data_IF_542886812520
#
_entry.id   IF_542886812520
#
_cell.length_a   1.000
_cell.length_b   1.000
_cell.length_c   1.000
_cell.angle_alpha   90.00
_cell.angle_beta   90.00
_cell.angle_gamma   90.00
#
_symmetry.space_group_name_H-M   'P 1'
#
loop_
_entity.id
_entity.type
_entity.pdbx_description
1 polymer ?
#
# COMPACT_ATOMS: atom_id res chain seq x y z
N UNK A 1 -6.48 -40.93 25.51
CA UNK A 1 -6.36 -39.35 25.13
C UNK A 1 -6.59 -38.61 24.19
N UNK A 2 -7.47 -37.60 25.04
CA UNK A 2 -7.56 -36.55 23.68
C UNK A 2 -6.34 -36.18 23.74
N UNK A 3 -5.55 -36.00 22.26
CA UNK A 3 -4.91 -34.93 21.28
C UNK A 3 -5.53 -33.92 22.00
N UNK A 4 -4.27 -32.80 22.40
CA UNK A 4 -4.92 -31.48 22.34
C UNK A 4 -4.87 -30.79 21.04
N UNK A 5 -6.10 -30.24 20.57
CA UNK A 5 -5.97 -29.33 19.93
C UNK A 5 -5.06 -28.81 19.71
N UNK A 6 -4.93 -28.00 18.68
CA UNK A 6 -3.71 -26.92 18.20
C UNK A 6 -4.51 -26.10 19.01
N UNK A 7 -3.98 -24.62 19.60
CA UNK A 7 -4.29 -23.53 19.78
C UNK A 7 -4.06 -22.67 17.91
N UNK A 8 -4.98 -22.13 17.15
CA UNK A 8 -4.12 -21.19 16.32
C UNK A 8 -4.97 -19.78 16.54
N UNK A 9 -4.14 -18.95 16.48
CA UNK A 9 -4.53 -17.34 16.49
C UNK A 9 -4.49 -17.21 15.20
N UNK A 10 -5.99 -15.82 15.16
CA UNK A 10 -5.63 -15.07 13.39
C UNK A 10 -6.25 -13.97 14.36
N UNK A 11 -5.72 -12.47 14.06
CA UNK A 11 -5.94 -11.23 14.67
C UNK A 11 -6.23 -10.18 13.04
N UNK A 12 -7.10 -9.16 13.68
CA UNK A 12 -7.73 -8.74 12.14
C UNK A 12 -8.86 -7.79 13.30
N UNK A 13 -9.37 -6.85 11.94
CA UNK A 13 -10.23 -5.63 11.60
C UNK A 13 -11.81 -6.76 11.74
N UNK A 14 -11.94 -7.41 10.98
CA UNK A 14 -13.51 -7.93 10.53
C UNK A 14 -14.76 -7.01 10.57
N UNK A 15 -14.44 -5.76 10.07
CA UNK A 15 -15.16 -4.94 9.98
C UNK A 15 -15.94 -4.97 8.89
N UNK A 16 -17.28 -5.02 8.16
CA UNK A 16 -18.79 -5.72 7.33
C UNK A 16 -17.79 -6.65 7.26
N UNK A 17 -18.21 -7.99 8.36
CA UNK A 17 -18.14 -9.46 8.24
C UNK A 17 -19.01 -9.65 6.83
N UNK A 18 -17.91 -10.61 5.78
CA UNK A 18 -18.33 -11.08 4.58
C UNK A 18 -17.61 -12.54 4.04
N UNK A 19 -18.37 -13.01 3.15
CA UNK A 19 -17.82 -14.22 2.84
C UNK A 19 -16.34 -14.77 2.65
N UNK A 20 -15.56 -13.60 2.38
CA UNK A 20 -14.28 -13.84 2.31
C UNK A 20 -13.48 -14.28 3.85
N UNK A 21 -13.75 -13.15 4.60
CA UNK A 21 -13.36 -13.10 6.05
C UNK A 21 -14.22 -14.30 6.38
N UNK A 22 -15.48 -15.20 6.38
CA UNK A 22 -15.60 -16.19 6.80
C UNK A 22 -15.16 -17.72 6.18
N UNK A 23 -14.59 -17.54 4.97
CA UNK A 23 -13.96 -18.36 4.47
C UNK A 23 -13.05 -18.53 4.89
N UNK A 24 -11.70 -17.42 5.16
CA UNK A 24 -10.29 -17.77 5.72
C UNK A 24 -10.49 -17.81 7.17
N UNK A 25 -11.58 -17.64 7.73
CA UNK A 25 -11.77 -18.48 9.46
C UNK A 25 -11.92 -19.87 9.32
N UNK A 26 -13.08 -20.04 8.32
CA UNK A 26 -12.53 -21.55 8.44
C UNK A 26 -11.41 -22.12 7.99
N UNK A 27 -11.16 -21.74 6.36
CA UNK A 27 -9.54 -22.39 6.36
C UNK A 27 -8.45 -22.54 7.63
N UNK A 28 -8.37 -21.35 8.47
CA UNK A 28 -7.87 -21.21 9.63
C UNK A 28 -8.06 -22.18 10.43
N UNK A 29 -9.55 -22.40 10.74
CA UNK A 29 -9.89 -23.54 12.19
C UNK A 29 -9.80 -24.85 11.63
N UNK A 30 -9.20 -25.59 10.56
CA UNK A 30 -8.69 -26.91 9.78
C UNK A 30 -7.15 -27.00 10.57
N UNK A 31 -6.70 -25.70 11.40
CA UNK A 31 -5.34 -26.57 11.90
C UNK A 31 -5.80 -26.29 12.93
N UNK A 32 -6.95 -26.21 14.11
CA UNK A 32 -7.07 -26.68 15.47
C UNK A 32 -8.04 -25.72 15.70
N UNK A 33 -8.18 -25.59 17.29
CA UNK A 33 -9.12 -24.18 18.10
C UNK A 33 -8.90 -23.35 17.68
N UNK A 34 -9.93 -22.17 16.71
CA UNK A 34 -9.57 -20.80 16.41
C UNK A 34 -10.28 -20.09 17.33
N UNK A 35 -9.03 -19.04 17.57
CA UNK A 35 -8.90 -18.00 18.33
C UNK A 35 -8.44 -17.14 17.55
N UNK A 36 -9.92 -15.59 18.03
CA UNK A 36 -9.21 -14.66 17.23
C UNK A 36 -9.32 -13.00 17.97
N UNK A 37 -7.68 -12.66 17.93
CA UNK A 37 -7.50 -11.46 18.22
C UNK A 37 -8.45 -10.74 17.51
N UNK A 38 -9.51 -9.26 17.88
CA UNK A 38 -9.91 -8.72 17.27
C UNK A 38 -9.04 -7.20 17.73
N UNK A 39 -9.31 -6.36 16.32
CA UNK A 39 -8.48 -5.07 16.30
C UNK A 39 -9.46 -3.68 16.98
N UNK A 40 -9.39 -3.40 18.18
CA UNK A 40 -10.22 -2.29 18.84
C UNK A 40 -10.78 -1.12 17.53
N UNK A 41 -12.08 -0.89 18.22
CA UNK A 41 -12.27 0.57 17.31
C UNK A 41 -11.43 1.86 17.20
N UNK A 42 -10.81 1.91 18.52
CA UNK A 42 -9.69 3.25 18.79
C UNK A 42 -8.49 2.36 17.57
N UNK A 43 -7.72 1.34 17.68
CA UNK A 43 -6.69 1.08 17.34
C UNK A 43 -6.99 0.72 15.72
N UNK A 44 -8.43 0.76 14.92
CA UNK A 44 -8.56 1.01 13.36
C UNK A 44 -8.49 2.29 13.14
N UNK A 45 -9.52 2.99 14.23
CA UNK A 45 -9.57 4.73 13.69
C UNK A 45 -7.87 4.87 13.58
N UNK A 46 -7.23 4.83 14.58
CA UNK A 46 -5.91 5.15 14.47
C UNK A 46 -5.02 4.89 13.54
N UNK A 47 -5.25 3.02 12.76
CA UNK A 47 -4.86 2.47 11.91
C UNK A 47 -4.97 2.86 10.33
N UNK A 48 -5.98 3.06 10.18
CA UNK A 48 -7.05 3.26 8.74
C UNK A 48 -7.35 4.69 8.55
N UNK A 49 -7.41 5.70 9.76
CA UNK A 49 -7.67 7.10 9.78
C UNK A 49 -9.54 7.38 9.84
N UNK A 50 -9.90 6.03 9.97
CA UNK A 50 -11.62 6.22 9.57
C UNK A 50 -12.19 5.56 10.70
N UNK A 51 -13.43 5.22 11.24
CA UNK A 51 -14.56 4.55 11.93
C UNK A 51 -14.53 3.14 11.09
N UNK A 52 -14.75 2.25 11.90
CA UNK A 52 -15.46 0.94 11.58
C UNK A 52 -16.73 0.92 11.59
N UNK A 53 -17.28 0.38 10.57
CA UNK A 53 -19.35 0.68 10.96
C UNK A 53 -19.75 -0.08 11.45
N UNK A 54 -19.18 -1.51 12.27
CA UNK A 54 -19.89 -1.99 12.87
C UNK A 54 -18.96 -1.97 14.62
N UNK A 55 -19.16 -1.69 15.72
CA UNK A 55 -18.38 -1.87 17.19
C UNK A 55 -17.66 -2.75 17.17
N UNK A 56 -17.09 -2.31 18.05
CA UNK A 56 -15.94 -3.68 18.53
C UNK A 56 -16.87 -4.57 19.19
N UNK A 57 -17.84 -4.42 19.72
CA UNK A 57 -18.53 -5.34 20.32
C UNK A 57 -19.52 -6.24 19.50
N UNK A 58 -20.07 -5.30 18.22
CA UNK A 58 -20.76 -5.86 17.52
C UNK A 58 -20.08 -7.27 16.33
N UNK A 59 -18.69 -6.57 15.84
CA UNK A 59 -18.05 -7.45 15.35
C UNK A 59 -17.18 -8.69 15.54
N UNK A 60 -17.33 -8.61 17.33
CA UNK A 60 -16.89 -9.90 18.36
C UNK A 60 -18.13 -10.49 18.55
N UNK A 61 -19.33 -10.15 18.52
CA UNK A 61 -20.58 -11.21 18.56
C UNK A 61 -20.74 -11.91 17.44
N UNK A 62 -20.76 -11.17 16.00
CA UNK A 62 -20.91 -12.07 14.63
C UNK A 62 -19.84 -13.05 15.08
N UNK A 63 -18.75 -12.63 15.09
CA UNK A 63 -17.43 -13.51 14.70
C UNK A 63 -17.78 -14.78 15.64
N UNK A 64 -18.19 -14.34 17.10
CA UNK A 64 -18.59 -14.92 18.11
C UNK A 64 -19.54 -16.39 17.74
N UNK A 65 -20.65 -16.02 16.49
CA UNK A 65 -21.48 -16.56 16.24
C UNK A 65 -21.49 -17.89 15.13
N UNK A 66 -19.86 -16.98 14.34
CA UNK A 66 -18.91 -18.36 13.51
C UNK A 66 -18.78 -19.66 14.33
N UNK A 67 -19.21 -21.39 13.47
CA UNK A 67 -19.21 -22.00 14.16
C UNK A 67 -17.66 -22.56 14.40
N UNK A 68 -16.75 -21.92 13.04
CA UNK A 68 -15.43 -22.13 13.38
C UNK A 68 -14.55 -21.43 14.48
N UNK A 69 -15.33 -20.38 15.22
CA UNK A 69 -14.20 -19.74 16.00
C UNK A 69 -14.63 -20.39 17.03
N UNK A 70 -13.36 -20.37 17.85
CA UNK A 70 -13.29 -21.12 19.81
C UNK A 70 -13.35 -20.20 20.57
N UNK A 71 -12.73 -18.93 20.59
CA UNK A 71 -12.98 -17.73 21.16
C UNK A 71 -12.40 -16.67 20.39
N UNK A 72 -13.02 -14.88 20.68
CA UNK A 72 -12.72 -13.97 20.26
C UNK A 72 -12.52 -13.11 21.50
N UNK A 73 -11.29 -12.21 21.38
CA UNK A 73 -10.93 -11.12 22.60
C UNK A 73 -10.73 -10.38 21.24
N UNK A 74 -11.24 -9.34 22.40
CA UNK A 74 -10.40 -7.42 21.90
C UNK A 74 -8.79 -7.65 22.13
N UNK A 75 -8.49 -7.07 20.86
CA UNK A 75 -6.74 -7.02 21.87
C UNK A 75 -6.66 -5.61 22.28
N UNK A 76 -5.47 -5.77 23.40
CA UNK A 76 -5.13 -4.92 24.93
C UNK A 76 -4.46 -3.68 23.72
N UNK A 77 -3.12 -4.03 22.83
CA UNK A 77 -2.51 -3.34 22.51
C UNK A 77 -2.81 -2.33 21.59
N UNK A 78 -2.23 -1.55 20.94
CA UNK A 78 -2.20 -0.90 19.81
C UNK A 78 -1.00 -1.04 18.02
N UNK A 79 -1.63 0.01 17.28
CA UNK A 79 -0.58 -0.25 16.38
C UNK A 79 -0.77 -1.34 15.36
N UNK A 80 -0.02 -1.34 14.33
CA UNK A 80 -0.06 -2.87 13.76
C UNK A 80 0.00 -4.21 13.83
N UNK A 81 0.40 -4.33 15.64
CA UNK A 81 0.76 -5.16 16.47
C UNK A 81 -0.06 -5.22 17.73
N UNK A 82 -0.94 -5.51 17.65
CA UNK A 82 -1.76 -4.63 18.86
C UNK A 82 -2.18 -5.50 19.30
N UNK A 83 -2.08 -7.18 18.67
CA UNK A 83 -2.20 -8.40 19.12
C UNK A 83 -0.61 -9.15 19.89
N UNK A 84 0.53 -8.27 20.24
CA UNK A 84 1.07 -8.85 20.32
C UNK A 84 0.82 -9.82 21.64
N UNK A 85 0.51 -8.68 22.98
CA UNK A 85 0.12 -8.87 24.19
C UNK A 85 -0.28 -10.15 24.33
N UNK A 86 -1.92 -10.22 23.51
CA UNK A 86 -2.63 -10.91 23.73
C UNK A 86 -2.37 -12.10 22.92
N UNK A 87 -1.33 -12.05 22.04
CA UNK A 87 -0.05 -13.64 21.39
C UNK A 87 0.53 -14.17 22.70
N UNK A 88 1.05 -12.72 23.53
CA UNK A 88 2.14 -13.82 24.29
C UNK A 88 1.84 -14.36 25.24
N UNK A 89 0.61 -13.76 25.73
CA UNK A 89 -0.79 -14.70 26.98
C UNK A 89 -0.73 -16.05 26.54
N UNK A 90 -1.84 -16.31 25.02
CA UNK A 90 -2.35 -17.33 24.63
C UNK A 90 -1.46 -18.44 24.39
N UNK A 91 -0.20 -18.07 23.85
CA UNK A 91 0.89 -18.80 23.31
C UNK A 91 0.24 -19.84 22.22
N UNK A 92 -0.19 -19.14 21.36
CA UNK A 92 -0.40 -20.07 20.39
C UNK A 92 0.06 -21.11 19.81
N UNK A 93 0.10 -21.84 19.34
CA UNK A 93 1.03 -23.10 18.18
C UNK A 93 1.03 -23.04 17.12
N UNK A 94 -0.07 -21.94 16.20
CA UNK A 94 0.05 -21.39 15.07
C UNK A 94 -0.17 -20.21 15.01
N UNK A 95 0.02 -18.98 14.24
CA UNK A 95 -0.47 -17.56 14.30
C UNK A 95 -0.70 -17.66 12.45
N UNK A 96 -2.14 -17.20 12.42
CA UNK A 96 -2.16 -17.28 11.08
C UNK A 96 -2.58 -15.83 10.22
N UNK A 97 -2.15 -15.65 9.33
CA UNK A 97 -2.25 -14.33 8.49
C UNK A 97 -2.57 -14.65 6.83
N UNK A 98 -3.66 -13.97 6.43
CA UNK A 98 -3.36 -13.35 4.90
C UNK A 98 -1.93 -12.67 4.14
N UNK A 99 -2.27 -12.68 3.07
CA UNK A 99 -1.16 -12.40 2.10
C UNK A 99 -0.93 -10.62 2.54
N UNK A 100 -2.09 -9.58 2.39
CA UNK A 100 -2.69 -8.64 2.76
C UNK A 100 -2.04 -8.47 4.24
N UNK A 101 -1.75 -9.51 5.11
CA UNK A 101 -2.10 -9.44 6.69
C UNK A 101 -0.09 -9.81 7.05
N UNK A 102 0.33 -9.89 6.27
CA UNK A 102 1.85 -10.46 5.91
C UNK A 102 2.69 -9.70 6.48
N UNK A 103 3.26 -9.11 7.61
CA UNK A 103 4.53 -8.53 7.68
C UNK A 103 6.07 -8.94 8.20
N UNK A 104 6.86 -8.38 8.19
CA UNK A 104 8.16 -8.87 8.54
C UNK A 104 8.63 -9.28 10.09
N UNK A 105 7.95 -7.90 10.93
CA UNK A 105 7.66 -8.04 12.25
C UNK A 105 6.89 -8.96 12.82
N UNK A 106 5.99 -9.52 12.21
CA UNK A 106 5.08 -10.88 12.67
C UNK A 106 5.74 -11.94 12.78
N UNK A 107 6.38 -12.05 11.41
CA UNK A 107 6.99 -13.45 11.57
C UNK A 107 8.35 -13.55 12.14
N UNK A 108 9.17 -12.64 12.69
CA UNK A 108 10.05 -12.17 13.72
C UNK A 108 9.84 -12.31 15.11
N UNK A 109 8.67 -12.11 15.41
CA UNK A 109 7.65 -12.22 16.74
C UNK A 109 7.53 -13.61 17.16
N UNK A 110 7.00 -13.90 15.69
CA UNK A 110 6.53 -15.93 15.67
C UNK A 110 7.67 -16.65 15.95
N UNK A 111 9.18 -16.36 15.47
CA UNK A 111 9.93 -17.15 15.49
C UNK A 111 10.69 -16.73 16.96
N UNK A 112 10.45 -15.36 17.57
CA UNK A 112 10.82 -15.62 19.23
C UNK A 112 9.96 -16.38 19.89
N UNK A 113 8.76 -16.35 19.74
CA UNK A 113 8.20 -16.49 20.27
C UNK A 113 7.93 -18.29 20.67
N UNK A 114 8.30 -19.25 19.20
CA UNK A 114 8.43 -20.81 19.10
C UNK A 114 6.57 -20.76 18.61
N UNK A 115 6.55 -20.04 17.83
CA UNK A 115 4.64 -20.17 17.39
C UNK A 115 5.06 -20.04 15.70
N UNK A 116 4.47 -21.36 15.02
CA UNK A 116 4.12 -21.72 13.50
C UNK A 116 3.94 -20.22 12.87
N UNK A 117 4.09 -19.96 11.77
CA UNK A 117 3.64 -19.08 11.34
C UNK A 117 3.33 -19.01 10.00
N UNK A 118 2.11 -18.89 9.71
CA UNK A 118 1.68 -19.09 8.51
C UNK A 118 0.91 -17.95 7.81
N UNK A 119 0.79 -18.23 6.46
CA UNK A 119 0.18 -17.16 5.81
C UNK A 119 -0.52 -17.96 4.62
N UNK A 120 -1.64 -17.46 4.63
CA UNK A 120 -3.16 -18.22 3.76
C UNK A 120 -3.06 -17.13 2.62
N UNK A 121 -3.73 -17.79 1.28
CA UNK A 121 -3.99 -16.76 0.31
C UNK A 121 -5.05 -16.49 0.59
N UNK A 122 -5.73 -15.93 -0.11
CA UNK A 122 -7.25 -14.92 -0.34
C UNK A 122 -7.93 -15.97 -1.34
N UNK A 123 -8.14 -17.02 -1.24
CA UNK A 123 -9.04 -18.13 -2.36
C UNK A 123 -10.77 -17.77 -2.12
N UNK A 124 -11.43 -16.88 -3.02
CA UNK A 124 -12.62 -16.78 -2.80
C UNK A 124 -13.30 -18.23 -3.07
N UNK A 125 -14.30 -18.76 -1.87
CA UNK A 125 -15.02 -20.12 -1.38
C UNK A 125 -16.06 -20.06 -2.92
N UNK A 126 -15.83 -20.75 -3.28
CA UNK A 126 -16.53 -21.27 -4.72
C UNK A 126 -17.08 -19.88 -5.58
N UNK A 127 -18.39 -20.38 -6.07
CA UNK A 127 -18.91 -19.17 -6.84
C UNK A 127 -19.31 -17.67 -6.13
N UNK A 128 -18.71 -17.66 -5.21
CA UNK A 128 -19.00 -16.19 -4.35
C UNK A 128 -18.35 -15.37 -4.92
N UNK A 129 -18.37 -14.09 -5.22
CA UNK A 129 -17.17 -13.18 -5.62
C UNK A 129 -16.47 -12.69 -5.06
N UNK A 130 -15.52 -12.28 -5.21
CA UNK A 130 -14.59 -11.84 -4.29
C UNK A 130 -14.53 -10.32 -3.89
N UNK A 131 -14.92 -10.64 -2.45
CA UNK A 131 -15.04 -9.20 -1.70
C UNK A 131 -14.52 -9.04 -0.71
N UNK A 132 -13.95 -7.34 -0.86
CA UNK A 132 -13.21 -7.02 0.58
C UNK A 132 -14.11 -6.12 1.44
N UNK A 133 -14.00 -5.67 2.37
CA UNK A 133 -15.02 -4.17 3.19
C UNK A 133 -14.82 -3.42 2.43
N UNK A 134 -13.50 -3.24 1.68
CA UNK A 134 -14.14 -1.64 0.90
C UNK A 134 -15.22 -2.09 -0.46
N UNK A 135 -15.15 -3.44 -1.14
CA UNK A 135 -16.01 -3.43 -1.90
C UNK A 135 -16.76 -3.57 -1.77
N UNK A 136 -17.56 -3.60 -0.37
CA UNK A 136 -18.62 -4.24 0.42
C UNK A 136 -19.42 -2.17 0.31
N UNK A 137 -18.81 -1.79 0.64
CA UNK A 137 -19.63 0.35 0.41
C UNK A 137 -19.83 0.50 -0.88
N UNK A 138 -21.16 1.25 -0.79
CA UNK A 138 -21.76 0.93 -2.32
C UNK A 138 -21.47 2.93 -2.48
N UNK A 139 -20.40 3.41 -2.20
CA UNK A 139 -19.17 4.36 -2.39
C UNK A 139 -18.06 3.63 -3.20
N UNK A 140 -17.99 4.27 -4.29
CA UNK A 140 -16.31 3.99 -5.37
C UNK A 140 -15.20 4.77 -4.32
N UNK A 141 -14.47 4.17 -3.09
CA UNK A 141 -13.71 5.04 -2.58
C UNK A 141 -12.61 5.45 -3.51
N UNK A 142 -12.20 6.83 -2.77
CA UNK A 142 -11.22 7.53 -3.09
C UNK A 142 -10.09 6.90 -3.66
N UNK A 143 -9.38 6.61 -4.77
CA UNK A 143 -8.34 5.60 -5.03
C UNK A 143 -6.93 6.14 -4.17
N UNK A 144 -6.00 5.11 -4.33
CA UNK A 144 -4.79 5.27 -4.08
C UNK A 144 -3.79 5.66 -5.15
N UNK A 145 -2.30 6.08 -4.52
CA UNK A 145 -1.39 6.34 -5.60
C UNK A 145 -0.41 5.70 -5.32
N UNK A 146 0.42 4.79 -6.14
CA UNK A 146 1.75 4.39 -6.08
C UNK A 146 2.84 5.38 -6.82
N UNK A 147 4.15 5.41 -6.76
CA UNK A 147 5.13 5.75 -7.13
C UNK A 147 5.43 4.68 -8.24
N UNK A 148 5.79 5.39 -9.84
CA UNK A 148 6.55 4.28 -10.25
C UNK A 148 8.01 4.84 -10.64
N UNK A 149 8.15 5.85 -11.43
CA UNK A 149 9.40 6.41 -11.39
C UNK A 149 9.31 7.87 -11.44
N UNK A 150 10.55 8.62 -11.54
CA UNK A 150 10.92 10.09 -11.35
C UNK A 150 9.89 10.97 -10.48
N UNK A 151 9.77 10.39 -9.01
CA UNK A 151 9.12 11.22 -8.13
C UNK A 151 10.24 12.09 -7.65
N UNK A 152 9.71 13.04 -6.24
CA UNK A 152 10.81 13.88 -6.37
C UNK A 152 10.45 15.41 -7.10
N UNK A 153 10.77 14.79 -8.15
CA UNK A 153 10.35 16.05 -9.28
C UNK A 153 9.55 16.99 -9.33
N UNK A 154 8.61 16.72 -8.80
CA UNK A 154 7.44 17.89 -8.64
C UNK A 154 7.46 18.62 -7.59
N UNK A 155 8.88 18.53 -6.67
CA UNK A 155 9.52 19.29 -5.20
C UNK A 155 10.09 20.59 -6.36
N UNK A 156 10.28 21.87 -6.53
CA UNK A 156 10.55 22.50 -6.65
C UNK A 156 12.45 23.23 -6.70
N UNK A 157 12.27 22.29 -5.53
CA UNK A 157 13.93 22.58 -4.93
C UNK A 157 14.50 21.15 -5.39
N UNK A 158 13.89 20.09 -6.01
CA UNK A 158 14.81 19.20 -6.89
C UNK A 158 14.60 19.72 -8.30
N UNK A 159 13.25 20.03 -8.67
CA UNK A 159 13.25 20.56 -10.70
C UNK A 159 14.08 21.44 -10.80
N UNK A 160 14.27 22.67 -10.17
CA UNK A 160 15.13 23.66 -10.27
C UNK A 160 16.04 23.12 -10.52
N UNK A 161 16.81 21.92 -10.82
CA UNK A 161 18.25 21.78 -10.85
C UNK A 161 18.10 21.33 -12.45
N UNK A 162 17.11 20.10 -13.21
CA UNK A 162 16.82 19.82 -14.22
C UNK A 162 15.27 19.88 -14.15
N UNK A 163 14.41 20.14 -15.50
CA UNK A 163 13.38 19.49 -15.56
C UNK A 163 13.26 18.40 -16.06
N UNK A 164 11.74 17.54 -15.81
CA UNK A 164 11.62 15.95 -15.58
C UNK A 164 10.26 15.58 -15.57
N UNK A 165 10.11 14.39 -15.88
CA UNK A 165 8.93 13.53 -15.48
C UNK A 165 8.91 12.90 -14.23
N UNK A 166 7.66 12.63 -13.58
CA UNK A 166 7.18 11.47 -13.07
C UNK A 166 5.89 11.05 -13.16
N UNK A 167 6.21 9.28 -12.72
CA UNK A 167 5.43 8.54 -13.11
C UNK A 167 4.37 7.96 -12.34
N UNK A 168 3.28 7.82 -12.05
CA UNK A 168 2.18 7.10 -11.22
C UNK A 168 1.17 6.51 -11.67
N UNK A 169 1.25 5.09 -10.67
CA UNK A 169 0.02 4.79 -10.99
C UNK A 169 -1.18 5.23 -10.31
N UNK A 170 -2.92 5.11 -10.70
CA UNK A 170 -3.85 5.28 -9.74
C UNK A 170 -4.27 4.02 -9.14
N UNK A 171 -4.54 3.43 -7.85
CA UNK A 171 -4.78 2.19 -7.54
C UNK A 171 -5.95 2.26 -7.32
N UNK A 172 -6.64 1.48 -7.62
CA UNK A 172 -7.98 0.90 -7.13
C UNK A 172 -8.33 0.81 -5.39
N UNK A 173 -9.15 0.53 -4.76
CA UNK A 173 -9.21 0.51 -3.35
C UNK A 173 -9.66 -0.85 -3.14
N UNK A 174 -9.26 -1.67 -3.90
CA UNK A 174 -9.87 -3.65 -3.70
C UNK A 174 -9.33 -3.99 -2.20
N UNK A 175 -7.65 -3.30 -1.66
CA UNK A 175 -7.46 -3.58 -0.38
C UNK A 175 -7.57 -2.39 0.38
N UNK A 176 -7.60 -2.36 1.76
CA UNK A 176 -7.14 -1.09 2.72
C UNK A 176 -5.65 -1.27 3.40
N UNK A 177 -5.06 0.13 2.81
CA UNK A 177 -3.65 0.23 2.92
C UNK A 177 -3.81 1.09 4.40
N UNK A 178 -2.34 0.81 5.04
CA UNK A 178 -2.32 1.53 6.18
C UNK A 178 -1.86 2.98 5.99
N UNK A 179 -2.00 3.94 7.18
CA UNK A 179 -1.72 5.08 7.05
C UNK A 179 -0.36 5.40 7.42
N UNK A 180 0.33 6.12 6.48
CA UNK A 180 2.01 6.66 7.00
C UNK A 180 2.71 5.39 6.00
N UNK A 181 1.99 5.46 4.99
CA UNK A 181 3.04 4.32 4.35
C UNK A 181 3.16 4.17 3.01
N UNK A 182 3.12 5.38 2.05
CA UNK A 182 3.66 5.75 1.05
C UNK A 182 2.47 6.06 0.12
N UNK A 183 1.28 5.61 0.30
CA UNK A 183 0.20 5.32 -0.55
C UNK A 183 -0.74 6.67 -1.14
N UNK A 184 0.04 8.04 -0.51
CA UNK A 184 -0.86 9.60 -0.72
C UNK A 184 -2.00 9.01 0.20
N UNK A 185 -1.21 8.82 1.53
CA UNK A 185 -2.77 8.74 2.27
C UNK A 185 -3.09 10.22 3.28
N UNK A 186 -2.43 10.68 3.09
CA UNK A 186 -2.26 12.52 3.61
C UNK A 186 -3.54 13.17 2.85
N UNK A 187 -2.85 13.05 1.18
CA UNK A 187 -3.31 13.85 0.31
C UNK A 187 -4.87 13.45 0.45
N UNK A 188 -4.46 11.99 0.55
CA UNK A 188 -5.79 11.35 0.49
C UNK A 188 -6.96 11.29 1.47
N UNK A 189 -6.84 11.49 2.39
CA UNK A 189 -7.26 12.46 3.51
C UNK A 189 -8.51 13.66 3.25
N UNK A 190 -7.21 14.87 2.25
CA UNK A 190 -8.12 15.84 1.86
C UNK A 190 -9.21 15.71 0.90
N UNK A 191 -8.91 15.03 -0.39
CA UNK A 191 -9.79 14.42 -0.77
C UNK A 191 -10.75 14.02 -0.33
N UNK A 192 -10.74 13.30 0.70
CA UNK A 192 -12.26 12.66 1.06
C UNK A 192 -12.54 14.18 2.54
N UNK A 193 -12.19 14.74 2.90
CA UNK A 193 -12.47 16.09 3.38
C UNK A 193 -13.26 17.03 2.44
N UNK A 194 -13.01 16.60 1.10
CA UNK A 194 -13.08 17.85 0.28
C UNK A 194 -14.41 17.52 -1.30
N UNK A 195 -14.35 15.49 -1.31
CA UNK A 195 -15.47 14.92 -1.98
C UNK A 195 -16.07 14.17 -1.00
N UNK A 196 -16.03 13.79 0.35
CA UNK A 196 -16.60 12.71 0.96
C UNK A 196 -15.81 11.55 0.55
N UNK A 197 -16.38 10.26 -0.15
CA UNK A 197 -16.02 8.98 -0.66
C UNK A 197 -15.69 8.59 -1.73
N UNK A 198 -16.12 9.81 -2.80
CA UNK A 198 -15.89 9.30 -4.75
C UNK A 198 -15.41 10.77 -4.60
N UNK A 199 -14.70 10.27 -6.01
CA UNK A 199 -14.62 11.58 -7.10
C UNK A 199 -15.33 12.10 -7.74
N UNK A 200 -15.34 13.45 -7.53
CA UNK A 200 -16.32 14.10 -8.51
C UNK A 200 -16.66 13.94 -10.40
N UNK A 201 -17.85 13.27 -10.96
CA UNK A 201 -17.67 13.77 -12.38
C UNK A 201 -17.29 15.01 -12.82
N UNK A 202 -16.02 14.82 -13.27
CA UNK A 202 -15.10 15.99 -13.27
C UNK A 202 -14.29 15.60 -14.13
N UNK A 203 -13.54 16.56 -15.82
CA UNK A 203 -12.26 16.50 -16.04
C UNK A 203 -10.99 16.08 -14.42
N UNK A 204 -10.13 14.63 -14.63
CA UNK A 204 -9.28 14.66 -14.12
C UNK A 204 -8.27 15.19 -13.33
N UNK A 205 -7.77 15.96 -14.56
CA UNK A 205 -6.80 17.07 -14.64
C UNK A 205 -7.37 18.16 -13.25
N UNK A 206 -8.53 18.69 -13.62
CA UNK A 206 -8.80 19.94 -12.84
C UNK A 206 -9.05 19.62 -11.43
N UNK A 207 -9.86 17.70 -11.06
CA UNK A 207 -9.58 17.61 -9.95
C UNK A 207 -8.55 17.42 -8.97
N UNK A 208 -7.67 16.62 -9.68
CA UNK A 208 -5.59 16.68 -9.64
C UNK A 208 -5.28 18.50 -9.02
N UNK A 209 -5.76 19.87 -9.90
CA UNK A 209 -5.58 20.87 -9.65
C UNK A 209 -5.99 20.89 -8.44
N UNK A 210 -7.67 20.76 -8.14
CA UNK A 210 -8.43 21.57 -7.08
C UNK A 210 -7.85 20.66 -5.83
N UNK A 211 -7.03 20.02 -5.55
CA UNK A 211 -7.08 18.86 -4.76
C UNK A 211 -5.82 18.75 -4.47
N UNK A 212 -4.55 19.23 -4.89
CA UNK A 212 -3.59 20.37 -4.87
C UNK A 212 -3.36 21.24 -4.12
N UNK A 213 -4.26 22.05 -4.83
CA UNK A 213 -4.58 23.77 -4.00
C UNK A 213 -5.30 23.43 -2.67
N UNK A 214 -6.43 22.57 -2.42
CA UNK A 214 -6.61 22.28 -1.05
C UNK A 214 -5.95 21.68 -0.08
N UNK A 215 -5.13 20.78 -0.84
CA UNK A 215 -3.74 19.38 0.10
C UNK A 215 -2.91 20.90 0.65
N UNK A 216 -3.00 21.60 0.23
CA UNK A 216 -1.99 22.74 0.26
C UNK A 216 -2.44 24.56 0.80
N UNK A 217 -2.67 24.13 1.79
CA UNK A 217 -3.63 25.90 2.36
C UNK A 217 -2.89 27.15 2.47
N UNK A 218 -3.22 28.15 2.15
CA UNK A 218 -2.41 29.38 2.03
C UNK A 218 -1.49 28.95 3.37
N UNK A 219 -0.27 29.56 3.47
CA UNK A 219 0.79 29.17 4.58
C UNK A 219 1.71 28.42 4.80
N UNK A 220 1.08 27.52 4.06
CA UNK A 220 1.60 25.94 4.63
C UNK A 220 2.75 26.19 4.22
N UNK A 221 3.98 25.88 4.85
CA UNK A 221 5.45 26.10 5.10
C UNK A 221 6.44 24.77 4.05
N UNK A 222 5.48 23.49 3.98
CA UNK A 222 6.18 22.67 3.73
C UNK A 222 5.18 22.02 2.48
N UNK A 223 5.40 22.45 1.43
CA UNK A 223 4.50 22.17 -0.09
C UNK A 223 4.60 20.79 -0.03
N UNK A 224 2.96 19.96 0.25
CA UNK A 224 3.07 18.60 -0.70
C UNK A 224 3.01 18.78 -1.84
N UNK A 225 3.76 17.27 -2.29
CA UNK A 225 3.76 17.30 -3.95
C UNK A 225 2.79 17.03 -4.88
N UNK A 226 2.31 17.58 -5.92
CA UNK A 226 1.47 17.47 -6.88
C UNK A 226 1.13 16.08 -7.06
N UNK A 227 2.38 15.12 -7.26
CA UNK A 227 2.17 13.96 -7.42
C UNK A 227 1.10 12.87 -7.01
N UNK A 228 0.50 13.23 -5.84
CA UNK A 228 -0.31 12.82 -4.72
C UNK A 228 -1.96 13.16 -5.39
N UNK A 229 -1.88 14.45 -5.47
CA UNK A 229 -3.39 14.70 -6.00
C UNK A 229 -3.16 14.07 -7.10
N UNK A 230 -2.35 14.35 -8.39
CA UNK A 230 -2.51 13.97 -9.60
C UNK A 230 -2.49 12.18 -9.84
N UNK A 231 -1.73 11.19 -9.03
CA UNK A 231 -2.12 9.42 -9.18
C UNK A 231 -3.52 9.55 -8.68
N UNK A 232 -3.62 10.47 -7.11
CA UNK A 232 -5.18 9.89 -6.74
C UNK A 232 -6.24 10.42 -7.95
N UNK A 233 -6.64 11.51 -8.36
CA UNK A 233 -7.86 11.92 -9.33
C UNK A 233 -7.29 11.03 -10.73
N UNK A 234 -6.27 10.90 -11.30
CA UNK A 234 -5.91 10.70 -12.79
C UNK A 234 -6.07 9.31 -12.88
N UNK A 235 -7.15 8.96 -13.54
CA UNK A 235 -6.93 7.04 -13.76
C UNK A 235 -5.67 6.92 -14.53
N UNK A 236 -5.58 5.51 -14.38
CA UNK A 236 -3.80 4.54 -15.68
C UNK A 236 -2.94 4.93 -14.58
N UNK A 237 -1.87 5.07 -15.71
CA UNK A 237 -0.86 5.24 -15.10
C UNK A 237 -0.67 6.88 -16.23
N UNK A 238 0.03 7.28 -15.50
CA UNK A 238 0.30 9.18 -15.73
C UNK A 238 1.81 9.43 -15.73
N UNK A 239 2.38 9.82 -16.71
CA UNK A 239 3.84 10.56 -16.54
C UNK A 239 3.13 12.36 -16.65
N UNK A 240 4.02 12.95 -16.29
CA UNK A 240 3.50 14.57 -16.61
C UNK A 240 5.09 15.06 -15.76
N UNK A 241 5.18 16.37 -16.80
CA UNK A 241 6.56 16.98 -16.73
C UNK A 241 6.38 18.46 -16.03
N UNK A 242 7.43 18.64 -15.46
CA UNK A 242 7.54 19.58 -14.35
C UNK A 242 8.73 20.60 -14.69
N UNK A 243 8.21 21.68 -15.46
CA UNK A 243 9.48 23.08 -15.71
C UNK A 243 10.40 22.94 -14.52
N UNK A 244 11.30 23.74 -14.84
CA UNK A 244 12.27 24.34 -13.59
C UNK A 244 11.84 25.08 -12.43
N UNK A 245 11.51 24.10 -11.15
CA UNK A 245 11.00 25.13 -10.02
C UNK A 245 9.64 25.03 -10.05
N UNK A 246 8.76 24.45 -10.73
CA UNK A 246 7.32 24.36 -10.93
C UNK A 246 6.72 23.47 -10.06
N UNK A 247 5.68 23.99 -9.17
CA UNK A 247 5.23 22.99 -8.51
C UNK A 247 3.81 21.98 -9.26
N UNK A 248 3.92 21.95 -10.70
CA UNK A 248 2.57 22.33 -11.20
C UNK A 248 2.86 21.49 -12.51
N UNK A 249 2.96 20.27 -13.30
CA UNK A 249 3.31 20.16 -14.26
C UNK A 249 2.76 20.61 -15.85
N UNK A 250 3.62 20.94 -16.44
CA UNK A 250 3.50 21.75 -17.77
C UNK A 250 2.19 20.69 -18.86
N UNK A 251 2.90 19.03 -18.69
CA UNK A 251 2.22 18.11 -19.75
C UNK A 251 2.01 17.13 -19.18
N UNK A 252 1.21 16.52 -19.39
CA UNK A 252 0.32 15.26 -19.02
C UNK A 252 0.57 14.17 -20.40
N UNK A 253 0.65 12.72 -20.21
CA UNK A 253 0.84 11.23 -20.75
C UNK A 253 0.15 10.32 -20.11
N UNK A 254 -0.82 10.48 -20.72
CA UNK A 254 -1.58 8.48 -19.84
C UNK A 254 -1.76 7.24 -20.82
N UNK A 255 -1.11 6.23 -19.92
CA UNK A 255 -1.58 4.89 -20.51
C UNK A 255 -3.02 4.66 -19.83
N UNK A 256 -3.99 4.48 -20.48
CA UNK A 256 -5.27 4.08 -19.83
C UNK A 256 -5.74 2.78 -20.62
N UNK A 257 -4.74 2.57 -21.62
CA UNK A 257 -4.60 1.02 -22.53
C UNK A 257 -4.80 -0.20 -21.57
N UNK A 258 -5.80 -1.05 -21.20
CA UNK A 258 -6.07 -2.13 -20.44
C UNK A 258 -4.75 -3.35 -20.22
N UNK A 259 -4.66 -3.04 -21.63
CA UNK A 259 -3.36 -4.30 -22.01
C UNK A 259 -2.22 -4.02 -21.32
N UNK A 260 -1.95 -3.06 -21.35
CA UNK A 260 -0.67 -2.31 -20.76
C UNK A 260 -0.99 -1.86 -19.42
N UNK A 261 -1.77 -1.77 -18.88
CA UNK A 261 -2.07 -1.89 -17.55
C UNK A 261 -2.32 -3.36 -17.06
N UNK A 262 -2.66 -4.23 -17.63
CA UNK A 262 -2.95 -5.22 -17.27
C UNK A 262 -1.20 -6.43 -17.37
N UNK A 263 -0.49 -5.91 -18.43
CA UNK A 263 0.94 -6.43 -18.21
C UNK A 263 1.22 -6.07 -17.42
N UNK A 264 1.11 -4.42 -16.57
CA UNK A 264 2.20 -4.32 -15.47
C UNK A 264 1.30 -4.95 -13.96
N UNK A 265 0.05 -4.81 -13.80
CA UNK A 265 -0.36 -5.46 -12.89
C UNK A 265 0.21 -7.06 -12.37
N UNK A 266 0.04 -7.72 -13.77
CA UNK A 266 0.28 -9.25 -13.31
C UNK A 266 1.99 -9.47 -12.72
N UNK A 267 3.08 -8.19 -13.31
CA UNK A 267 3.95 -8.15 -12.61
C UNK A 267 3.90 -7.43 -11.71
N UNK A 268 3.86 -6.46 -11.29
CA UNK A 268 3.60 -5.62 -9.93
C UNK A 268 2.93 -6.45 -8.65
N UNK A 269 3.79 -6.50 -7.61
CA UNK A 269 2.97 -7.05 -6.41
C UNK A 269 4.09 -6.71 -5.56
N UNK A 270 3.10 -6.44 -3.61
CA UNK A 270 3.51 -5.52 -2.96
C UNK A 270 3.93 -6.21 -1.57
N UNK A 271 5.02 -6.13 -1.03
CA UNK A 271 5.21 -6.77 0.55
C UNK A 271 4.93 -5.65 1.42
N UNK A 272 4.31 -5.63 2.82
CA UNK A 272 3.79 -4.67 4.04
C UNK A 272 4.92 -4.43 4.73
N UNK A 273 5.31 -3.62 5.11
CA UNK A 273 6.85 -3.11 5.98
C UNK A 273 5.85 -2.58 6.98
N UNK A 274 6.50 -1.78 7.75
CA UNK A 274 6.14 -1.34 9.10
C UNK A 274 6.23 0.19 8.64
N UNK A 275 4.54 1.03 9.03
CA UNK A 275 4.45 2.26 8.98
C UNK A 275 5.58 3.43 8.80
N UNK A 276 6.26 4.27 8.60
CA UNK A 276 7.17 5.27 8.80
C UNK A 276 6.68 5.98 10.23
N UNK A 277 8.01 6.03 11.15
CA UNK A 277 8.12 6.42 12.12
C UNK A 277 8.01 7.99 12.39
N UNK A 278 7.24 8.56 13.31
CA UNK A 278 7.04 9.82 13.56
C UNK A 278 7.61 10.68 13.50
N UNK A 279 8.77 10.52 13.68
CA UNK A 279 9.82 11.79 13.82
C UNK A 279 11.00 11.35 12.42
N UNK A 280 10.51 10.52 11.65
CA UNK A 280 11.12 10.41 10.25
C UNK A 280 11.61 11.74 9.73
N UNK A 281 12.77 12.22 8.98
CA UNK A 281 12.95 13.03 8.23
C UNK A 281 13.70 12.91 7.45
N UNK A 282 12.90 12.79 6.07
CA UNK A 282 13.40 12.31 4.84
C UNK A 282 14.71 13.08 3.95
N UNK A 283 14.12 14.74 4.58
CA UNK A 283 15.03 15.97 4.04
C UNK A 283 16.29 16.41 4.85
N UNK A 284 16.35 15.01 5.94
CA UNK A 284 17.83 15.57 6.55
C UNK A 284 19.00 14.68 5.98
N UNK A 285 19.99 15.56 5.26
CA UNK A 285 21.10 15.07 4.79
C UNK A 285 20.70 14.50 3.31
N UNK A 286 20.08 15.73 2.41
CA UNK A 286 20.39 15.88 1.10
C UNK A 286 21.54 16.11 0.03
N UNK A 287 21.62 15.03 -0.99
CA UNK A 287 22.42 15.50 -1.99
C UNK A 287 21.84 15.64 -3.28
N UNK A 288 21.39 17.04 -3.50
CA UNK A 288 19.83 17.37 -4.76
C UNK A 288 21.34 18.20 -5.24
N UNK A 289 21.39 17.46 -6.73
CA UNK A 289 22.40 18.35 -7.36
C UNK A 289 21.82 17.86 -9.10
N UNK A 290 22.32 18.63 -9.98
CA UNK A 290 21.84 18.80 -11.55
C UNK A 290 22.39 16.95 -12.17
N UNK A 291 23.44 16.18 -11.70
CA UNK A 291 23.49 15.14 -12.07
C UNK A 291 22.42 14.09 -11.24
N UNK A 292 22.40 13.98 -10.15
CA UNK A 292 21.52 13.23 -9.45
C UNK A 292 20.54 13.45 -10.12
N UNK A 293 19.42 14.71 -10.20
CA UNK A 293 18.25 14.94 -10.80
C UNK A 293 18.30 14.43 -12.53
N UNK A 294 19.21 14.70 -12.96
CA UNK A 294 19.09 13.97 -14.59
C UNK A 294 19.21 12.39 -14.80
N UNK A 295 19.97 11.86 -13.30
CA UNK A 295 19.56 10.05 -13.46
C UNK A 295 18.32 9.49 -12.79
N UNK A 296 17.64 10.65 -12.39
CA UNK A 296 16.44 10.41 -11.94
C UNK A 296 15.27 10.81 -12.98
N UNK A 297 15.78 11.88 -13.68
CA UNK A 297 14.50 12.07 -15.04
C UNK A 297 15.16 10.66 -16.16
N UNK A 298 16.50 10.47 -16.47
CA UNK A 298 16.56 9.38 -17.14
C UNK A 298 15.66 7.80 -16.89
N UNK A 299 16.05 7.47 -15.79
CA UNK A 299 15.48 6.50 -15.27
C UNK A 299 14.00 6.32 -15.38
N UNK A 300 12.81 7.91 -15.39
CA UNK A 300 11.58 7.93 -15.67
C UNK A 300 11.27 7.60 -16.89
N UNK A 301 12.21 8.25 -18.18
CA UNK A 301 11.78 8.00 -19.34
C UNK A 301 12.23 6.77 -19.83
N UNK A 302 13.08 5.79 -19.12
CA UNK A 302 13.51 4.82 -19.35
C UNK A 302 12.69 3.73 -19.02
N UNK A 303 12.13 3.81 -17.92
CA UNK A 303 10.91 3.03 -17.36
C UNK A 303 9.39 3.46 -17.89
N UNK A 304 9.04 5.02 -18.86
CA UNK A 304 8.09 4.98 -19.31
C UNK A 304 8.22 4.01 -20.80
N UNK A 305 9.36 4.21 -21.45
CA UNK A 305 9.30 3.27 -22.36
C UNK A 305 9.13 2.13 -22.71
N UNK A 306 9.60 1.10 -21.45
CA UNK A 306 9.54 0.12 -20.99
C UNK A 306 7.80 0.12 -20.80
N UNK A 307 7.63 0.19 -20.67
CA UNK A 307 6.15 0.43 -20.29
C UNK A 307 4.96 0.34 -21.82
N UNK A 308 5.60 1.35 -22.60
CA UNK A 308 4.75 1.85 -23.97
C UNK A 308 5.21 0.43 -24.75
N UNK A 309 6.13 -0.13 -24.31
CA UNK A 309 6.90 -0.83 -25.58
C UNK A 309 6.53 -2.40 -24.53
N UNK A 310 5.97 -2.52 -23.22
CA UNK A 310 5.84 -4.03 -22.39
C UNK A 310 7.05 -4.77 -22.71
N UNK A 311 8.34 -3.92 -22.41
CA UNK A 311 9.28 -4.61 -21.99
C UNK A 311 10.04 -4.59 -20.44
N UNK A 312 9.23 -5.49 -20.46
CA UNK A 312 9.70 -5.86 -18.52
C UNK A 312 11.39 -5.44 -18.29
N UNK A 313 12.65 -5.78 -19.03
CA UNK A 313 14.01 -5.57 -18.52
C UNK A 313 14.02 -4.02 -18.70
N UNK A 314 13.85 -3.25 -19.76
CA UNK A 314 13.67 -1.82 -19.77
C UNK A 314 13.14 -1.37 -18.39
N UNK A 315 11.63 -1.74 -18.56
CA UNK A 315 10.81 -0.95 -17.37
C UNK A 315 11.39 -1.11 -16.30
N UNK A 316 11.88 -2.49 -15.90
CA UNK A 316 12.38 -2.84 -14.44
C UNK A 316 13.83 -2.18 -14.05
N UNK A 317 14.41 -2.05 -15.11
CA UNK A 317 15.58 -0.81 -14.91
C UNK A 317 15.55 0.13 -15.15
N UNK A 318 14.63 0.89 -15.60
CA UNK A 318 14.25 2.23 -15.03
C UNK A 318 13.39 2.42 -13.81
N UNK A 319 12.51 1.87 -13.42
CA UNK A 319 11.64 1.11 -12.39
C UNK A 319 13.10 1.55 -11.01
N UNK A 320 13.80 0.55 -11.42
CA UNK A 320 14.97 0.22 -9.84
C UNK A 320 16.07 1.38 -10.04
N UNK A 321 16.69 1.99 -11.06
CA UNK A 321 17.49 3.42 -11.03
C UNK A 321 16.79 4.59 -11.03
N UNK A 322 15.34 4.71 -11.15
CA UNK A 322 14.58 5.50 -10.41
C UNK A 322 14.82 5.59 -9.20
N UNK A 323 14.67 4.41 -8.18
CA UNK A 323 14.54 4.54 -6.82
C UNK A 323 16.53 4.38 -6.57
N UNK A 324 17.15 4.05 -7.00
CA UNK A 324 18.46 4.48 -6.29
C UNK A 324 19.00 5.83 -6.64
N UNK A 325 18.59 6.56 -7.58
CA UNK A 325 18.53 8.12 -8.29
C UNK A 325 17.80 8.56 -7.10
N UNK A 326 16.77 8.29 -6.50
CA UNK A 326 15.78 8.95 -5.11
C UNK A 326 16.91 8.19 -3.84
N UNK A 327 17.41 7.41 -3.83
CA UNK A 327 18.33 7.52 -2.34
C UNK A 327 19.07 8.13 -2.11
N UNK A 328 20.16 8.06 -3.61
CA UNK A 328 21.51 9.08 -3.62
C UNK A 328 20.80 10.91 -3.60
N UNK A 329 19.95 10.63 -3.81
CA UNK A 329 19.48 12.54 -3.03
C UNK A 329 18.61 12.28 -2.06
N UNK A 330 18.32 11.14 -1.19
CA UNK A 330 17.64 11.36 -0.31
C UNK A 330 17.68 9.92 0.46
N UNK A 331 18.82 9.89 1.26
CA UNK A 331 19.95 8.61 1.34
C UNK A 331 18.66 8.08 2.73
N UNK A 332 18.08 8.69 3.71
CA UNK A 332 17.04 8.32 4.51
C UNK A 332 15.92 7.53 4.12
N UNK A 333 15.85 7.66 3.03
CA UNK A 333 14.50 6.97 1.95
C UNK A 333 14.88 5.62 2.87
N UNK A 334 16.33 4.29 2.69
CA UNK A 334 16.39 3.31 3.22
C UNK A 334 17.28 3.44 4.34
N UNK A 335 16.62 1.88 5.27
CA UNK A 335 17.07 2.20 6.22
C UNK A 335 17.89 0.20 6.31
N UNK A 336 18.54 -0.10 7.46
CA UNK A 336 19.07 -1.19 7.20
C UNK A 336 18.56 -2.28 7.38
N UNK A 337 17.31 -2.02 7.73
CA UNK A 337 15.93 -2.94 7.90
C UNK A 337 15.58 -3.07 6.57
N UNK A 338 15.17 -2.09 6.39
CA UNK A 338 15.02 -1.96 4.50
C UNK A 338 15.55 -2.63 3.83
N UNK A 339 16.92 -2.76 3.56
CA UNK A 339 17.96 -3.27 3.45
C UNK A 339 17.67 -4.77 3.16
N UNK A 340 18.03 -5.21 4.22
CA UNK A 340 17.31 -6.28 5.10
C UNK A 340 16.42 -7.38 4.18
N UNK A 341 15.34 -6.54 4.35
CA UNK A 341 13.82 -7.49 3.68
C UNK A 341 14.49 -7.05 1.81
N UNK A 342 15.04 -6.13 1.34
CA UNK A 342 15.06 -6.19 0.08
C UNK A 342 16.06 -7.26 -0.71
N UNK A 343 16.93 -7.29 0.16
CA UNK A 343 17.88 -8.32 -0.08
C UNK A 343 17.16 -10.01 0.04
N UNK A 344 16.05 -9.96 0.43
CA UNK A 344 15.34 -11.48 0.45
C UNK A 344 14.66 -11.73 -0.97
N UNK A 345 14.27 -10.87 -1.68
CA UNK A 345 13.59 -10.67 -2.91
C UNK A 345 14.41 -10.57 -3.69
N UNK A 346 15.54 -10.12 -3.98
CA UNK A 346 16.97 -9.60 -5.06
C UNK A 346 16.89 -11.15 -6.19
N UNK A 347 16.53 -11.80 -5.83
CA UNK A 347 17.00 -13.35 -5.86
C UNK A 347 15.77 -13.44 -6.95
N UNK A 348 14.76 -13.31 -6.50
CA UNK A 348 13.11 -13.50 -7.43
C UNK A 348 12.64 -12.48 -8.35
N UNK A 349 13.15 -10.87 -7.88
CA UNK A 349 11.99 -10.26 -8.04
C UNK A 349 13.32 -9.09 -9.52
N UNK A 350 12.59 -8.63 -10.24
CA UNK A 350 13.51 -7.90 -11.41
C UNK A 350 13.80 -6.79 -10.96
N UNK A 351 12.77 -6.29 -10.15
CA UNK A 351 13.25 -4.66 -9.41
C UNK A 351 12.49 -4.84 -8.54
N UNK A 352 12.68 -3.76 -7.68
CA UNK A 352 12.20 -2.92 -6.66
C UNK A 352 12.14 -1.50 -6.25
N UNK A 353 11.24 -1.10 -5.18
CA UNK A 353 10.79 0.33 -4.86
C UNK A 353 10.39 0.33 -3.44
N UNK A 354 10.29 1.11 -2.69
CA UNK A 354 9.43 1.81 -1.80
C UNK A 354 8.01 2.67 -2.23
N UNK A 355 7.03 2.33 -2.07
CA UNK A 355 5.78 3.18 -2.21
C UNK A 355 5.53 4.12 -2.19
N UNK A 356 6.43 4.84 -1.65
CA UNK A 356 6.40 6.82 -1.48
C UNK A 356 8.12 7.05 -0.97
N UNK A 357 7.62 8.02 -0.28
CA UNK A 357 9.47 9.15 0.08
C UNK A 357 9.83 7.95 1.29
N UNK A 358 9.90 6.83 1.90
CA UNK A 358 11.19 5.78 2.28
C UNK A 358 10.27 6.20 3.90
N UNK A 359 10.99 5.22 4.36
CA UNK A 359 11.21 4.63 5.81
C UNK A 359 10.37 3.72 6.39
N UNK A 360 9.50 3.13 5.68
CA UNK A 360 8.55 2.01 5.85
C UNK A 360 7.66 2.14 4.76
N UNK A 361 6.30 1.25 5.24
CA UNK A 361 4.93 1.41 4.13
C UNK A 361 4.82 0.34 3.40
N UNK A 362 5.22 0.08 1.95
CA UNK A 362 5.25 -1.44 1.15
C UNK A 362 6.33 -1.30 0.34
N UNK A 363 6.87 -2.37 0.18
CA UNK A 363 7.98 -2.42 -1.35
C UNK A 363 7.42 -3.24 -2.06
N UNK A 364 6.98 -2.29 -2.96
CA UNK A 364 6.80 -2.78 -4.44
C UNK A 364 8.04 -3.71 -4.97
N UNK A 365 7.50 -4.57 -6.05
CA UNK A 365 8.37 -5.59 -6.33
C UNK A 365 7.73 -5.93 -7.62
N UNK A 366 8.23 -5.75 -8.81
CA UNK A 366 8.21 -6.32 -10.04
C UNK A 366 9.06 -7.93 -10.33
N UNK A 367 7.80 -8.61 -11.05
CA UNK A 367 8.68 -10.45 -11.35
C UNK A 367 7.56 -10.50 -11.69
N UNK A 368 8.07 -11.90 -12.22
CA UNK A 368 7.32 -12.94 -13.96
C UNK A 368 6.81 -14.14 -12.96
N UNK A 369 7.75 -14.24 -11.51
CA UNK A 369 7.43 -15.29 -11.24
C UNK A 369 6.21 -14.76 -9.55
N UNK A 370 5.87 -15.82 -9.17
CA UNK A 370 5.10 -15.41 -7.83
C UNK A 370 6.11 -14.97 -6.24
N UNK A 371 6.15 -14.43 -6.26
CA UNK A 371 6.30 -13.77 -4.52
C UNK A 371 5.87 -14.12 -3.54
N UNK A 372 6.49 -15.12 -2.64
CA UNK A 372 5.58 -15.58 -1.71
C UNK A 372 5.21 -14.31 -0.90
N UNK A 373 4.39 -14.34 0.30
CA UNK A 373 3.86 -13.77 1.08
C UNK A 373 3.68 -11.91 0.51
N UNK A 374 3.31 -11.78 -0.75
CA UNK A 374 3.28 -10.51 -1.33
C UNK A 374 1.42 -10.64 -1.75
N UNK A 375 1.38 -9.30 -2.54
CA UNK A 375 -0.02 -9.31 -2.51
C UNK A 375 -0.25 -8.55 -3.47
N UNK A 376 -1.13 -8.45 -4.78
CA UNK A 376 -1.57 -7.48 -6.03
C UNK A 376 -2.51 -6.68 -5.69
N UNK A 377 -2.03 -5.47 -6.52
CA UNK A 377 -3.12 -4.43 -6.75
C UNK A 377 -3.60 -4.11 -7.76
N UNK A 378 -4.75 -3.33 -7.78
CA UNK A 378 -5.23 -3.22 -9.41
C UNK A 378 -5.23 -1.78 -9.52
N UNK A 379 -4.79 -1.27 -10.61
CA UNK A 379 -4.84 0.12 -11.43
C UNK A 379 -5.99 0.67 -11.94
N UNK A 380 -6.49 1.65 -11.79
CA UNK A 380 -7.95 2.21 -11.76
C UNK A 380 -7.87 2.49 -13.80
N UNK A 381 -8.36 1.55 -14.12
CA UNK A 381 -9.09 2.22 -15.42
C UNK A 381 -9.65 3.40 -15.66
N UNK A 382 -9.97 3.69 -16.63
CA UNK A 382 -10.27 5.33 -16.94
C UNK A 382 -12.03 4.80 -17.47
N UNK A 383 -12.86 5.30 -16.74
CA UNK A 383 -14.24 4.74 -16.69
C UNK A 383 -14.16 5.25 -18.46
N UNK A 384 -14.65 4.21 -19.62
CA UNK A 384 -15.19 4.35 -20.52
C UNK A 384 -16.46 5.17 -20.03
N UNK A 385 -17.18 6.88 -20.73
CA UNK A 385 -18.43 6.65 -20.31
C UNK A 385 -19.39 6.16 -20.57
N UNK A 386 -20.75 5.98 -20.00
CA UNK A 386 -21.38 5.78 -20.82
C UNK A 386 -22.17 6.37 -22.22
#
# INVERSE_FOLDING_TARGET
>A
MDKKRKKVFVSGCFDMLHSGHVAFLQEASEFGDLYIGLGSDKTIKKLKGRETVYSEEERAYMLRALSCVHKVTVNRGSGLMDFEEDLRILKPDIFIVNEDGHSPEKEDLCRELGTEYKVLRRIPHANLPARSTTALRSSRPIPYRIDLAGTWIDQPYVSKYHPGAAITASIEPTIEFNERSGMATSTRKKAIELWNDHLPLEKPEKLARTLFRYDNDPGTVEVSGSQDSIGITMPGINKFWYDKGKYWPSHFETISDPVIIKWLEERLCMVTLWPRPVNFNVLSDTHINEENVKSLVSAAELAWEGLLTRDINKFSKGFLDSFYSQITMFPKMVTPDIEKIIKQYEAKAKAWKLSGAGGGGYLILISEEEIPNSFKIKIRLKELGL
#
